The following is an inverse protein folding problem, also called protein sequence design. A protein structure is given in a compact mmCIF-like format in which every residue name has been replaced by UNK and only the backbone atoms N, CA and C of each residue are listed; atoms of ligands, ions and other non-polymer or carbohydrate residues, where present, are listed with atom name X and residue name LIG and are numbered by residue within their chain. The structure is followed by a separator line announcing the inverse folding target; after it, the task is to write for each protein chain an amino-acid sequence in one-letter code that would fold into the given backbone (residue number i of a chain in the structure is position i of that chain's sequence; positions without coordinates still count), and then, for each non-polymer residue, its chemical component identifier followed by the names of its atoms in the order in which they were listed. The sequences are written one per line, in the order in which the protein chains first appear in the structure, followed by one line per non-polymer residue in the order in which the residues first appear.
data_IF_867751990721
#
_entry.id   IF_867751990721
#
_cell.length_a   1.000
_cell.length_b   1.000
_cell.length_c   1.000
_cell.angle_alpha   90.00
_cell.angle_beta   90.00
_cell.angle_gamma   90.00
#
_symmetry.space_group_name_H-M   'P 1'
#
loop_
_entity.id
_entity.type
_entity.pdbx_description
1 polymer ?
#
# COMPACT_ATOMS: atom_id res chain seq x y z
N UNK A 1 32.18 4.40 -25.17
CA UNK A 1 31.95 3.23 -23.62
C UNK A 1 31.35 2.55 -23.55
N UNK A 2 31.42 1.41 -24.15
CA UNK A 2 30.26 0.47 -24.28
C UNK A 2 30.56 -0.95 -23.32
N UNK A 3 29.03 -1.00 -22.40
CA UNK A 3 29.49 -1.63 -21.27
C UNK A 3 29.52 -2.93 -21.26
N UNK A 4 30.81 -3.49 -20.60
CA UNK A 4 31.52 -5.02 -20.66
C UNK A 4 30.29 -5.47 -19.61
N UNK A 5 29.01 -6.26 -19.89
CA UNK A 5 28.78 -7.24 -19.18
C UNK A 5 28.29 -8.16 -19.93
N UNK A 6 29.34 -8.98 -20.68
CA UNK A 6 29.23 -10.42 -20.59
C UNK A 6 29.69 -11.27 -19.25
N UNK A 7 29.11 -11.50 -18.19
CA UNK A 7 29.31 -12.07 -17.07
C UNK A 7 29.11 -13.70 -16.80
N UNK A 8 30.48 -13.87 -16.83
CA UNK A 8 30.76 -15.07 -15.97
C UNK A 8 30.37 -16.92 -17.09
N UNK A 9 29.60 -17.04 -17.57
CA UNK A 9 28.94 -17.96 -18.19
C UNK A 9 29.52 -18.81 -19.44
N UNK A 10 30.18 -17.66 -20.20
CA UNK A 10 30.76 -17.55 -21.13
C UNK A 10 31.95 -18.79 -20.98
N UNK A 11 32.97 -18.29 -19.65
CA UNK A 11 34.50 -18.32 -19.46
C UNK A 11 34.16 -20.19 -19.37
N UNK A 12 33.43 -20.75 -18.71
CA UNK A 12 33.46 -21.76 -18.27
C UNK A 12 33.02 -22.75 -19.94
N UNK A 13 32.76 -22.59 -20.75
CA UNK A 13 32.32 -23.71 -21.93
C UNK A 13 33.51 -23.87 -22.75
N UNK A 14 34.69 -23.39 -22.64
CA UNK A 14 35.43 -23.58 -23.70
C UNK A 14 36.41 -24.50 -23.12
N UNK A 15 35.90 -24.82 -22.10
CA UNK A 15 37.56 -25.83 -21.56
C UNK A 15 36.81 -27.50 -21.58
N UNK A 16 36.25 -27.54 -22.91
CA UNK A 16 35.22 -29.10 -23.60
C UNK A 16 35.72 -29.45 -24.57
N UNK A 17 36.95 -30.15 -25.29
CA UNK A 17 36.90 -31.12 -26.20
C UNK A 17 37.44 -32.38 -25.28
N UNK A 18 37.29 -33.72 -25.17
CA UNK A 18 37.61 -34.91 -25.17
C UNK A 18 37.31 -35.42 -23.58
N UNK A 19 37.24 -36.48 -23.02
CA UNK A 19 36.83 -37.73 -23.84
C UNK A 19 36.00 -38.80 -22.37
N UNK A 20 34.88 -38.98 -23.15
CA UNK A 20 34.46 -40.45 -22.10
C UNK A 20 35.46 -41.09 -21.63
N UNK A 21 35.56 -40.99 -20.05
CA UNK A 21 36.14 -41.62 -19.09
C UNK A 21 35.54 -41.55 -17.79
N UNK A 22 34.17 -42.59 -18.03
CA UNK A 22 33.33 -43.02 -17.06
C UNK A 22 33.85 -44.19 -16.50
N UNK A 23 34.42 -43.83 -15.61
CA UNK A 23 35.37 -45.19 -14.16
C UNK A 23 36.74 -45.04 -14.17
N UNK A 24 37.38 -43.95 -14.46
CA UNK A 24 38.93 -44.21 -14.69
C UNK A 24 39.68 -44.40 -12.93
N UNK A 25 39.11 -43.63 -11.63
CA UNK A 25 39.49 -43.93 -10.68
C UNK A 25 38.60 -44.47 -10.12
N UNK A 26 37.70 -45.51 -10.14
CA UNK A 26 37.06 -46.72 -9.63
C UNK A 26 37.65 -47.69 -9.39
N UNK A 27 37.88 -48.34 -8.23
CA UNK A 27 38.59 -49.41 -8.23
C UNK A 27 38.73 -50.02 -6.50
N UNK A 28 38.64 -50.93 -6.38
CA UNK A 28 38.72 -51.70 -5.51
C UNK A 28 40.25 -51.39 -3.52
N UNK A 29 39.68 -49.99 -2.79
CA UNK A 29 40.69 -49.74 -2.35
C UNK A 29 41.80 -50.76 -1.79
N UNK A 30 41.25 -52.56 -1.49
CA UNK A 30 41.87 -53.17 -0.68
C UNK A 30 42.74 -53.80 -1.99
N UNK A 31 42.78 -54.29 -3.11
CA UNK A 31 43.42 -55.16 -4.02
C UNK A 31 43.96 -53.88 -5.67
N UNK A 32 43.25 -52.98 -5.50
CA UNK A 32 43.18 -52.27 -7.12
C UNK A 32 42.58 -52.86 -8.25
N UNK A 33 41.71 -53.18 -8.29
CA UNK A 33 40.97 -54.18 -9.14
C UNK A 33 40.32 -53.13 -9.45
N UNK A 34 40.07 -52.36 -11.02
CA UNK A 34 39.21 -51.79 -11.56
C UNK A 34 37.64 -52.78 -12.21
N UNK A 35 36.51 -52.22 -12.11
CA UNK A 35 35.53 -52.59 -12.66
C UNK A 35 35.84 -53.29 -13.72
N UNK A 36 35.38 -54.38 -13.65
CA UNK A 36 35.00 -55.44 -15.07
C UNK A 36 33.70 -56.19 -14.52
N UNK A 37 33.26 -56.85 -16.44
CA UNK A 37 32.02 -57.50 -16.09
C UNK A 37 31.97 -58.63 -15.03
N UNK A 38 30.77 -59.01 -14.43
CA UNK A 38 30.89 -60.03 -13.43
C UNK A 38 31.66 -59.66 -11.85
N UNK A 39 32.28 -58.21 -11.51
CA UNK A 39 33.10 -58.38 -10.57
C UNK A 39 31.98 -57.24 -9.71
N UNK A 40 31.06 -57.72 -8.36
CA UNK A 40 30.65 -56.62 -7.78
C UNK A 40 31.48 -55.59 -6.67
N UNK A 41 31.23 -54.37 -7.06
CA UNK A 41 31.78 -53.57 -5.77
C UNK A 41 31.27 -53.36 -4.65
N UNK A 42 31.01 -52.95 -3.90
CA UNK A 42 30.71 -52.68 -2.37
C UNK A 42 30.75 -51.22 -1.94
N UNK A 43 30.59 -50.79 -1.59
CA UNK A 43 30.48 -49.04 -1.16
C UNK A 43 30.64 -49.29 0.69
N UNK A 44 31.74 -49.01 1.19
CA UNK A 44 31.20 -49.73 2.86
C UNK A 44 30.86 -47.98 4.03
N UNK A 45 30.31 -47.91 4.71
CA UNK A 45 30.12 -46.97 5.68
C UNK A 45 30.87 -46.25 6.48
N UNK A 46 32.31 -46.36 6.23
CA UNK A 46 33.78 -45.87 6.34
C UNK A 46 34.56 -45.12 5.17
N UNK A 47 33.75 -44.93 3.99
CA UNK A 47 34.17 -44.53 2.50
C UNK A 47 35.05 -45.62 1.87
N UNK A 48 34.94 -46.02 1.61
CA UNK A 48 36.34 -46.97 1.28
C UNK A 48 35.27 -48.12 0.14
N UNK A 49 35.81 -48.13 -0.98
CA UNK A 49 35.11 -49.40 -2.08
C UNK A 49 36.27 -50.52 -2.09
N UNK A 50 34.99 -51.25 -1.90
CA UNK A 50 35.71 -52.81 -1.53
C UNK A 50 35.05 -54.08 -2.95
N UNK A 51 36.21 -54.59 -3.46
CA UNK A 51 35.14 -55.71 -4.47
C UNK A 51 34.59 -56.88 -3.71
N UNK A 52 33.53 -57.78 -3.93
CA UNK A 52 32.93 -58.40 -3.23
C UNK A 52 33.76 -60.01 -3.08
N UNK A 53 35.23 -59.90 -3.81
CA UNK A 53 36.10 -61.29 -3.33
C UNK A 53 36.68 -60.57 -1.93
N UNK A 54 37.16 -59.21 -1.76
CA UNK A 54 37.94 -58.48 -0.77
C UNK A 54 36.64 -58.52 0.65
N UNK A 55 35.73 -58.53 0.13
CA UNK A 55 34.81 -58.35 1.09
C UNK A 55 34.53 -59.46 2.20
N UNK A 56 34.39 -60.38 0.99
CA UNK A 56 34.04 -62.23 1.71
C UNK A 56 35.29 -62.64 2.37
N UNK A 57 36.82 -62.19 1.92
CA UNK A 57 38.12 -62.81 2.82
C UNK A 57 37.80 -62.10 4.49
N UNK A 58 37.49 -61.23 4.21
CA UNK A 58 37.16 -60.40 5.96
C UNK A 58 36.68 -61.46 6.89
N UNK A 59 37.25 -61.91 7.51
CA UNK A 59 36.79 -63.06 8.55
C UNK A 59 36.05 -63.58 8.93
N UNK A 60 35.06 -64.83 8.17
CA UNK A 60 33.81 -65.45 8.46
C UNK A 60 33.36 -65.84 10.23
N UNK A 61 34.89 -65.42 10.91
CA UNK A 61 34.46 -66.09 12.15
C UNK A 61 34.46 -65.14 13.12
N UNK A 62 33.88 -63.49 12.90
CA UNK A 62 33.55 -62.47 13.23
C UNK A 62 32.13 -62.35 13.00
N UNK A 63 31.12 -62.12 13.66
CA UNK A 63 29.91 -61.86 13.56
C UNK A 63 29.65 -60.30 13.56
N UNK A 64 30.53 -59.48 13.06
CA UNK A 64 30.80 -58.11 12.14
C UNK A 64 31.56 -58.13 11.28
N UNK A 65 31.28 -57.83 9.86
CA UNK A 65 32.14 -57.05 9.16
C UNK A 65 33.05 -56.03 8.95
N UNK A 66 34.13 -56.44 8.97
CA UNK A 66 35.11 -55.33 9.16
C UNK A 66 35.81 -54.89 8.10
N UNK A 67 35.86 -53.36 7.99
CA UNK A 67 36.71 -52.86 6.49
C UNK A 67 37.57 -53.41 6.34
N UNK A 68 38.32 -54.29 5.45
CA UNK A 68 39.93 -54.81 5.02
C UNK A 68 40.53 -53.96 4.49
N UNK A 69 40.37 -52.30 4.48
CA UNK A 69 41.34 -51.25 4.53
C UNK A 69 41.29 -50.64 5.53
N UNK A 70 41.12 -50.17 6.42
CA UNK A 70 41.12 -49.50 7.89
C UNK A 70 40.38 -50.36 8.99
N UNK A 71 39.93 -51.41 8.73
CA UNK A 71 39.47 -52.71 9.87
C UNK A 71 38.46 -52.37 11.22
N UNK A 72 38.18 -50.48 10.60
CA UNK A 72 36.55 -50.40 11.55
C UNK A 72 36.06 -51.47 10.97
N UNK A 73 34.52 -51.27 11.89
CA UNK A 73 33.40 -52.17 11.73
C UNK A 73 32.70 -51.49 11.24
N UNK A 74 31.63 -51.82 9.91
CA UNK A 74 31.31 -50.78 8.79
C UNK A 74 30.03 -51.93 8.08
N UNK A 75 29.27 -50.99 7.59
CA UNK A 75 28.12 -51.71 6.81
C UNK A 75 28.05 -51.72 5.35
N UNK A 76 28.42 -52.71 4.28
CA UNK A 76 28.40 -52.74 2.96
C UNK A 76 27.02 -52.04 2.06
N UNK A 77 27.34 -51.41 1.31
CA UNK A 77 25.95 -51.39 0.25
C UNK A 77 26.61 -51.44 -0.99
N UNK A 78 25.85 -52.67 -2.41
CA UNK A 78 26.30 -52.65 -3.47
C UNK A 78 26.33 -51.24 -4.19
N UNK A 79 27.40 -51.12 -4.96
CA UNK A 79 27.18 -49.99 -6.36
C UNK A 79 26.66 -50.32 -7.29
N UNK A 80 25.40 -50.01 -7.41
CA UNK A 80 24.36 -50.39 -8.45
C UNK A 80 23.85 -49.10 -8.55
N UNK A 81 22.80 -49.29 -9.83
CA UNK A 81 21.49 -48.28 -10.25
C UNK A 81 20.46 -48.05 -8.92
N UNK A 82 20.07 -49.24 -7.95
CA UNK A 82 19.16 -49.04 -7.06
C UNK A 82 19.92 -48.25 -5.77
N UNK A 83 21.66 -48.05 -5.93
CA UNK A 83 22.01 -47.21 -4.69
C UNK A 83 21.13 -45.97 -4.02
N UNK A 84 21.07 -45.77 -3.10
CA UNK A 84 20.39 -44.39 -1.84
C UNK A 84 20.79 -43.22 -3.18
N UNK A 85 19.99 -42.25 -3.52
CA UNK A 85 20.27 -40.61 -4.09
C UNK A 85 21.21 -40.36 -3.48
N UNK A 86 21.52 -40.16 -2.17
CA UNK A 86 22.16 -39.58 -1.35
C UNK A 86 23.72 -39.83 -1.57
N UNK A 87 23.62 -41.36 -1.84
CA UNK A 87 25.00 -42.02 -1.96
C UNK A 87 25.67 -42.17 -3.38
N UNK A 88 24.68 -42.15 -4.33
CA UNK A 88 24.82 -41.91 -5.92
C UNK A 88 25.81 -40.23 -6.15
N UNK A 89 25.17 -39.67 -5.76
CA UNK A 89 26.01 -38.04 -5.85
C UNK A 89 27.41 -38.28 -5.86
N UNK A 90 28.09 -39.46 -5.07
CA UNK A 90 29.46 -39.67 -4.76
C UNK A 90 30.01 -40.03 -6.10
N UNK A 91 28.88 -40.79 -7.05
CA UNK A 91 29.70 -41.68 -8.18
C UNK A 91 29.10 -40.81 -9.55
N UNK A 92 28.33 -39.64 -9.20
CA UNK A 92 28.08 -38.86 -10.64
C UNK A 92 29.50 -38.18 -10.88
N UNK A 93 28.99 -37.90 -12.37
CA UNK A 93 30.07 -37.19 -12.95
C UNK A 93 30.07 -35.47 -12.05
N UNK A 94 31.27 -34.84 -11.55
CA UNK A 94 31.24 -33.53 -10.72
C UNK A 94 30.65 -32.86 -11.46
N UNK A 95 30.72 -32.59 -12.78
CA UNK A 95 30.03 -31.51 -13.66
C UNK A 95 28.89 -31.40 -14.62
N UNK A 96 28.62 -32.62 -14.33
CA UNK A 96 27.07 -32.67 -14.27
C UNK A 96 26.42 -32.36 -12.78
N UNK A 97 26.70 -32.75 -11.83
CA UNK A 97 26.51 -32.36 -10.65
C UNK A 97 26.60 -30.84 -11.00
N UNK A 98 27.54 -30.10 -11.10
CA UNK A 98 27.68 -28.87 -10.59
C UNK A 98 26.54 -27.93 -11.63
N UNK A 99 26.88 -28.60 -12.67
CA UNK A 99 25.28 -27.97 -14.01
C UNK A 99 24.11 -28.01 -12.93
N UNK A 100 23.64 -28.90 -12.85
CA UNK A 100 22.54 -29.07 -12.40
C UNK A 100 22.54 -28.16 -10.87
N UNK A 101 22.87 -27.91 -9.97
CA UNK A 101 23.32 -27.13 -9.03
C UNK A 101 23.23 -25.83 -9.62
N UNK A 102 24.08 -25.68 -10.55
CA UNK A 102 23.88 -24.11 -11.13
C UNK A 102 22.56 -23.77 -11.74
N UNK A 103 22.06 -24.65 -12.26
CA UNK A 103 20.32 -24.47 -12.90
C UNK A 103 19.47 -24.16 -11.65
N UNK A 104 19.67 -25.07 -10.64
CA UNK A 104 18.56 -25.04 -9.83
C UNK A 104 18.71 -23.63 -9.32
N UNK A 105 19.87 -23.29 -8.81
CA UNK A 105 20.20 -22.08 -8.39
C UNK A 105 19.61 -20.88 -9.51
N UNK A 106 20.21 -20.89 -10.79
CA UNK A 106 19.61 -19.81 -11.38
C UNK A 106 18.00 -19.59 -11.10
N UNK A 107 17.63 -21.04 -11.58
CA UNK A 107 15.95 -20.63 -11.31
C UNK A 107 15.00 -20.35 -10.60
N UNK A 108 15.53 -20.61 -8.85
CA UNK A 108 15.73 -19.99 -7.59
C UNK A 108 15.86 -18.78 -7.79
N UNK A 109 16.32 -17.69 -8.31
CA UNK A 109 17.28 -16.58 -7.88
C UNK A 109 16.05 -15.58 -9.29
N UNK A 110 15.87 -16.54 -10.74
CA UNK A 110 14.89 -15.88 -11.53
C UNK A 110 13.42 -15.55 -10.71
N UNK A 111 13.02 -16.70 -9.99
CA UNK A 111 11.52 -16.83 -9.47
C UNK A 111 11.87 -15.72 -8.59
N UNK A 112 12.66 -15.40 -7.60
CA UNK A 112 12.75 -14.55 -7.33
C UNK A 112 12.80 -12.95 -7.26
N UNK A 113 13.82 -12.76 -8.72
CA UNK A 113 13.44 -11.76 -9.39
C UNK A 113 12.24 -11.38 -9.79
N UNK A 114 11.55 -12.20 -10.70
CA UNK A 114 10.27 -12.01 -10.96
C UNK A 114 9.50 -11.53 -10.22
N UNK A 115 9.31 -11.99 -9.04
CA UNK A 115 8.49 -11.83 -7.51
C UNK A 115 8.73 -10.12 -7.16
N UNK A 116 10.12 -9.36 -7.03
CA UNK A 116 10.48 -8.73 -6.94
C UNK A 116 10.30 -7.60 -7.58
N UNK A 117 10.00 -7.79 -9.06
CA UNK A 117 9.76 -6.88 -10.10
C UNK A 117 8.49 -6.54 -9.85
N UNK A 118 7.51 -7.59 -9.89
CA UNK A 118 6.23 -7.27 -9.65
C UNK A 118 5.43 -6.76 -8.51
N UNK A 119 6.63 -6.74 -7.36
CA UNK A 119 6.07 -6.07 -6.38
C UNK A 119 6.66 -4.21 -6.34
N UNK A 120 7.84 -4.12 -6.65
CA UNK A 120 8.32 -2.88 -7.14
C UNK A 120 7.04 -2.11 -7.93
N UNK A 121 6.49 -2.92 -9.30
CA UNK A 121 6.19 -2.55 -10.23
C UNK A 121 4.59 -1.78 -9.59
N UNK A 122 3.93 -2.83 -8.51
CA UNK A 122 2.66 -2.53 -8.05
C UNK A 122 2.58 -1.21 -7.27
N UNK A 123 4.02 -0.89 -6.48
CA UNK A 123 4.36 -0.10 -5.41
C UNK A 123 4.80 1.16 -6.40
N UNK A 124 5.23 1.38 -7.30
CA UNK A 124 5.09 2.47 -8.44
C UNK A 124 4.26 2.85 -8.95
N UNK A 125 2.93 1.90 -9.31
CA UNK A 125 1.58 2.48 -9.87
C UNK A 125 0.93 3.35 -8.50
N UNK A 126 1.11 2.11 -7.29
CA UNK A 126 0.05 3.29 -6.11
C UNK A 126 0.99 4.46 -5.71
N UNK A 127 1.81 4.51 -6.00
CA UNK A 127 2.74 6.57 -5.82
C UNK A 127 2.11 6.39 -6.81
N UNK A 128 2.38 6.37 -8.28
CA UNK A 128 2.22 7.41 -9.38
C UNK A 128 0.67 7.74 -9.30
N UNK A 129 -0.44 6.90 -8.85
CA UNK A 129 -2.05 7.21 -8.63
C UNK A 129 -1.84 8.36 -7.60
N UNK A 130 -1.50 8.02 -6.18
CA UNK A 130 -1.44 9.23 -5.07
C UNK A 130 -0.59 10.37 -5.64
N UNK A 131 0.58 10.71 -6.30
CA UNK A 131 1.13 11.47 -6.98
C UNK A 131 0.36 12.33 -7.40
N UNK A 132 -0.48 11.62 -8.39
CA UNK A 132 -1.94 12.08 -9.14
C UNK A 132 -2.85 12.84 -8.44
N UNK A 133 -3.32 12.06 -7.59
CA UNK A 133 -4.23 12.46 -6.70
C UNK A 133 -3.74 13.68 -6.03
N UNK A 134 -2.80 13.95 -5.29
CA UNK A 134 -2.12 14.98 -4.78
C UNK A 134 -1.94 16.13 -5.59
N UNK A 135 -1.50 16.42 -6.93
CA UNK A 135 -1.82 17.08 -8.06
C UNK A 135 -3.05 17.66 -8.13
N UNK A 136 -4.32 16.49 -8.15
CA UNK A 136 -5.47 17.20 -8.55
C UNK A 136 -5.76 17.89 -7.12
N UNK A 137 -5.99 17.81 -5.91
CA UNK A 137 -5.89 18.39 -5.10
C UNK A 137 -5.47 19.66 -4.67
N UNK A 138 -4.19 19.63 -5.04
CA UNK A 138 -3.39 21.11 -4.75
C UNK A 138 -4.01 21.87 -6.22
N UNK A 139 -4.39 21.31 -7.10
CA UNK A 139 -5.05 22.09 -8.43
C UNK A 139 -6.61 22.98 -8.03
N UNK A 140 -7.03 21.96 -7.34
CA UNK A 140 -7.98 22.40 -6.77
C UNK A 140 -8.63 23.51 -5.61
N UNK A 141 -7.53 23.40 -4.58
CA UNK A 141 -6.96 24.21 -3.20
C UNK A 141 -7.12 25.62 -3.96
N UNK A 142 -5.80 25.45 -5.00
CA UNK A 142 -5.77 26.80 -5.87
C UNK A 142 -6.87 27.53 -5.97
N UNK A 143 -7.44 26.88 -7.50
CA UNK A 143 -8.74 27.22 -7.79
C UNK A 143 -9.71 27.93 -6.90
N UNK A 144 -9.66 27.37 -5.49
CA UNK A 144 -10.63 27.59 -4.85
C UNK A 144 -10.13 29.48 -4.11
N UNK A 145 -8.80 29.08 -3.27
CA UNK A 145 -8.44 30.43 -3.05
C UNK A 145 -8.22 31.91 -4.06
N UNK A 146 -8.24 31.21 -5.16
CA UNK A 146 -8.16 32.17 -6.16
C UNK A 146 -9.72 33.11 -5.96
N UNK A 147 -11.02 31.96 -6.30
CA UNK A 147 -12.05 32.60 -5.94
C UNK A 147 -12.23 33.39 -4.82
N UNK A 148 -11.97 32.61 -4.04
CA UNK A 148 -12.12 33.07 -2.34
C UNK A 148 -11.69 34.45 -2.46
N UNK A 149 -10.45 34.52 -2.97
CA UNK A 149 -9.48 36.37 -2.92
C UNK A 149 -10.49 37.02 -3.93
N UNK A 150 -10.86 36.98 -5.20
CA UNK A 150 -11.52 37.66 -5.86
C UNK A 150 -12.69 38.46 -4.93
N UNK A 151 -13.56 37.25 -4.45
CA UNK A 151 -14.63 37.71 -3.70
C UNK A 151 -14.81 38.12 -2.92
N UNK A 152 -13.62 38.46 -1.92
CA UNK A 152 -13.12 39.06 -0.76
C UNK A 152 -12.77 40.30 -1.78
N UNK A 153 -12.11 40.51 -2.81
CA UNK A 153 -11.96 41.74 -3.54
C UNK A 153 -13.32 42.48 -3.59
N UNK A 154 -14.07 41.85 -4.58
CA UNK A 154 -15.41 42.61 -4.48
C UNK A 154 -16.15 43.22 -3.31
N UNK A 155 -16.49 41.69 -2.41
CA UNK A 155 -16.99 42.29 -1.25
C UNK A 155 -16.40 43.76 -0.86
N UNK A 156 -15.27 43.88 -0.60
CA UNK A 156 -14.25 45.00 -0.26
C UNK A 156 -14.66 46.25 -0.80
N UNK A 157 -14.60 46.09 -2.55
CA UNK A 157 -15.36 47.57 -3.15
C UNK A 157 -16.81 47.49 -2.61
N UNK A 158 -17.56 46.89 -3.05
CA UNK A 158 -18.75 46.95 -2.44
C UNK A 158 -19.27 47.86 -1.21
N UNK A 159 -18.37 47.34 -0.18
CA UNK A 159 -18.48 47.81 1.31
C UNK A 159 -17.88 49.32 1.04
N UNK A 160 -16.91 49.56 0.04
CA UNK A 160 -16.43 51.09 -0.38
C UNK A 160 -17.31 51.98 -0.66
N UNK A 161 -18.07 51.38 -1.52
CA UNK A 161 -19.11 52.18 -2.47
C UNK A 161 -20.62 52.06 -1.54
N UNK A 162 -21.03 51.17 -0.50
CA UNK A 162 -22.17 51.37 0.26
C UNK A 162 -21.87 52.13 1.42
N UNK A 163 -20.25 52.59 1.57
CA UNK A 163 -19.89 53.28 2.96
C UNK A 163 -20.38 54.69 2.30
N UNK A 164 -19.72 54.76 1.27
CA UNK A 164 -20.14 56.34 0.41
C UNK A 164 -21.24 56.70 -0.10
N UNK A 165 -22.15 55.65 -0.30
CA UNK A 165 -23.74 56.42 -0.42
C UNK A 165 -24.45 56.47 0.79
N UNK A 166 -23.77 55.52 2.07
CA UNK A 166 -24.47 56.04 2.93
C UNK A 166 -24.17 57.64 3.42
N UNK A 167 -23.18 58.04 3.76
CA UNK A 167 -22.69 59.27 3.77
C UNK A 167 -23.37 60.64 2.83
N UNK A 168 -23.49 59.96 1.56
CA UNK A 168 -24.77 60.67 0.43
C UNK A 168 -25.69 61.08 0.68
N UNK A 169 -26.56 59.97 1.76
CA UNK A 169 -27.95 59.67 1.75
C UNK A 169 -27.86 60.54 3.25
N UNK A 170 -26.78 60.76 4.55
CA UNK A 170 -26.98 61.53 5.78
C UNK A 170 -26.95 62.90 5.38
N UNK A 171 -25.68 63.25 4.08
CA UNK A 171 -25.82 64.88 3.34
C UNK A 171 -27.18 65.36 3.16
N UNK A 172 -28.05 64.43 2.03
CA UNK A 172 -28.94 64.98 1.76
C UNK A 172 -29.99 65.25 2.77
N UNK A 173 -30.16 63.89 3.69
CA UNK A 173 -31.08 64.11 4.63
C UNK A 173 -30.84 65.34 5.61
N UNK A 174 -29.60 65.49 5.99
CA UNK A 174 -29.24 66.66 6.80
C UNK A 174 -29.80 68.24 6.20
N UNK A 175 -29.27 68.18 4.33
CA UNK A 175 -29.84 69.47 3.67
C UNK A 175 -31.46 70.08 3.55
N UNK A 176 -32.18 68.25 3.46
CA UNK A 176 -33.89 68.04 3.60
C UNK A 176 -34.22 68.81 5.12
N UNK A 177 -33.65 68.08 5.92
CA UNK A 177 -34.07 69.06 7.08
C UNK A 177 -33.99 70.54 7.28
N UNK A 178 -32.90 71.05 6.82
CA UNK A 178 -32.41 72.26 7.05
C UNK A 178 -33.78 73.06 6.24
N UNK A 179 -33.82 72.97 5.20
CA UNK A 179 -34.50 73.16 3.90
C UNK A 179 -36.49 73.17 4.59
N UNK A 180 -36.69 71.90 4.79
CA UNK A 180 -37.67 71.75 5.70
C UNK A 180 -37.95 73.27 7.16
N UNK A 181 -37.23 73.37 8.08
CA UNK A 181 -37.31 74.79 9.04
C UNK A 181 -36.62 75.50 7.83
N UNK A 182 -36.41 76.20 7.06
CA UNK A 182 -36.19 77.34 6.03
C UNK A 182 -37.56 77.19 5.43
N UNK A 183 -38.43 76.66 4.91
CA UNK A 183 -39.81 76.35 4.93
C UNK A 183 -41.20 77.14 5.33
N UNK A 184 -40.53 76.39 6.87
CA UNK A 184 -41.52 76.80 7.97
C UNK A 184 -41.23 77.83 8.75
N UNK A 185 -40.36 78.65 8.65
CA UNK A 185 -39.99 79.86 8.82
C UNK A 185 -40.71 80.65 8.06
N UNK A 186 -40.36 80.63 6.95
CA UNK A 186 -41.12 81.52 5.64
C UNK A 186 -42.30 80.98 5.70
N UNK A 187 -43.26 80.11 6.47
CA UNK A 187 -44.68 80.13 6.47
C UNK A 187 -45.22 80.85 7.79
N UNK A 188 -44.30 80.63 8.18
CA UNK A 188 -44.50 81.43 10.09
C UNK A 188 -44.54 82.73 9.71
N UNK A 189 -43.54 83.04 8.46
CA UNK A 189 -43.37 84.80 8.11
C UNK A 189 -44.95 84.98 7.14
N UNK A 190 -45.58 84.14 6.56
CA UNK A 190 -46.78 84.16 5.63
C UNK A 190 -47.72 84.61 6.48
N UNK A 191 -47.70 83.18 8.10
CA UNK A 191 -49.20 84.00 9.05
C UNK A 191 -48.91 84.85 9.46
N UNK A 192 -48.06 85.36 9.78
CA UNK A 192 -47.56 86.61 10.50
C UNK A 192 -48.60 88.18 9.74
N UNK A 193 -48.60 87.68 8.42
CA UNK A 193 -48.91 88.61 7.60
C UNK A 193 -50.64 88.59 6.99
N UNK A 194 -50.73 87.42 7.09
CA UNK A 194 -52.70 86.87 7.08
C UNK A 194 -53.13 87.17 8.67
N UNK A 195 -53.30 88.19 9.00
CA UNK A 195 -54.45 88.54 10.12
C UNK A 195 -55.46 89.36 9.23
N UNK A 196 -55.97 88.81 8.08
CA UNK A 196 -57.50 89.01 7.94
C UNK A 196 -57.97 88.77 7.01
N UNK A 197 -59.27 88.30 7.22
CA UNK A 197 -60.31 87.71 6.33
C UNK A 197 -60.37 86.06 6.24
N UNK A 198 -61.73 85.29 6.04
CA UNK A 198 -62.32 84.28 6.40
C UNK A 198 -62.61 83.42 5.23
N UNK A 199 -62.96 81.72 6.21
CA UNK A 199 -63.14 80.69 5.07
C UNK A 199 -64.16 81.11 3.90
N UNK A 200 -63.93 80.56 2.98
CA UNK A 200 -65.18 79.69 2.39
C UNK A 200 -64.64 78.98 1.83
N UNK A 201 -65.71 78.16 2.41
CA UNK A 201 -66.01 76.22 1.45
C UNK A 201 -66.13 76.12 0.14
N UNK A 202 -65.37 75.35 -0.21
CA UNK A 202 -66.03 74.96 -1.73
C UNK A 202 -65.19 73.27 -1.80
N UNK A 203 -66.13 72.21 -1.70
CA UNK A 203 -66.17 70.98 -1.63
C UNK A 203 -66.45 70.74 -3.12
N UNK A 204 -65.14 69.95 -3.52
CA UNK A 204 -65.56 69.62 -4.78
C UNK A 204 -64.85 68.01 -5.07
N UNK A 205 -65.73 66.89 -4.16
CA UNK A 205 -65.27 65.28 -4.59
C UNK A 205 -64.51 65.10 -5.81
N UNK A 206 -63.20 64.66 -5.32
CA UNK A 206 -62.81 63.96 -6.13
C UNK A 206 -62.09 62.65 -5.90
N UNK A 207 -62.85 61.95 -6.00
CA UNK A 207 -62.73 60.29 -5.25
C UNK A 207 -61.88 59.61 -6.65
N UNK A 208 -60.53 59.79 -6.22
CA UNK A 208 -59.31 58.82 -7.49
C UNK A 208 -59.13 57.40 -6.35
N UNK A 209 -59.49 56.61 -7.21
CA UNK A 209 -59.72 55.54 -6.78
C UNK A 209 -58.67 54.90 -6.46
N UNK A 210 -58.37 54.00 -5.23
CA UNK A 210 -57.36 53.42 -4.84
C UNK A 210 -56.79 52.52 -5.59
N UNK A 211 -56.13 51.75 -6.65
CA UNK A 211 -55.40 50.72 -7.46
C UNK A 211 -54.16 50.38 -6.32
N UNK A 212 -54.68 49.94 -5.46
CA UNK A 212 -53.97 48.55 -4.73
C UNK A 212 -53.95 47.38 -5.22
N UNK A 213 -53.35 47.06 -6.24
CA UNK A 213 -52.83 45.68 -7.03
C UNK A 213 -51.68 44.80 -6.54
N UNK A 214 -51.18 44.91 -5.32
CA UNK A 214 -50.13 44.61 -4.95
C UNK A 214 -50.87 43.21 -3.84
N UNK A 215 -50.32 42.27 -5.02
CA UNK A 215 -51.17 41.07 -3.98
C UNK A 215 -49.47 40.15 -3.52
N UNK A 216 -49.61 40.66 -2.22
CA UNK A 216 -48.52 40.49 -1.40
C UNK A 216 -49.14 38.76 -1.14
N UNK A 217 -48.42 38.00 -0.71
CA UNK A 217 -48.52 36.55 -0.56
C UNK A 217 -48.64 35.47 -1.39
N UNK A 218 -47.78 35.07 -1.87
CA UNK A 218 -47.45 33.67 -1.75
C UNK A 218 -45.83 33.06 -2.24
N UNK A 219 -45.23 33.18 -0.97
CA UNK A 219 -44.15 32.29 -0.69
C UNK A 219 -44.57 31.19 -0.23
N UNK A 220 -44.87 30.05 -0.92
CA UNK A 220 -44.66 28.75 -0.73
C UNK A 220 -43.36 28.37 -0.58
N UNK A 221 -43.09 27.93 0.49
CA UNK A 221 -41.43 27.24 0.76
C UNK A 221 -42.19 26.27 1.13
N UNK A 222 -42.76 24.65 0.09
CA UNK A 222 -43.62 23.51 1.04
C UNK A 222 -42.67 22.75 -0.06
N UNK A 223 -41.42 22.05 0.38
CA UNK A 223 -40.96 20.38 0.40
C UNK A 223 -41.92 19.72 0.80
N UNK A 224 -42.71 18.96 -0.35
CA UNK A 224 -43.53 17.63 0.38
C UNK A 224 -42.23 16.49 0.78
N UNK A 225 -42.19 15.68 2.03
CA UNK A 225 -41.00 14.51 2.01
C UNK A 225 -42.62 13.63 2.62
N UNK A 226 -42.95 13.08 1.25
CA UNK A 226 -43.15 11.25 1.03
C UNK A 226 -44.08 10.97 0.25
N UNK A 227 -43.91 10.08 -0.48
CA UNK A 227 -44.16 8.86 -1.15
C UNK A 227 -43.13 7.79 -2.00
N UNK A 228 -42.58 6.96 -1.57
CA UNK A 228 -41.62 5.77 -1.66
C UNK A 228 -42.34 5.16 -2.79
N UNK A 229 -41.93 4.91 -3.94
CA UNK A 229 -41.98 3.78 -5.05
C UNK A 229 -40.56 2.92 -5.12
N UNK A 230 -39.94 1.68 -5.25
CA UNK A 230 -39.26 1.51 -5.15
C UNK A 230 -38.90 0.47 -6.35
N UNK A 231 -37.95 1.67 -6.97
CA UNK A 231 -37.21 0.84 -8.52
C UNK A 231 -36.61 1.78 -9.15
N UNK A 232 -35.57 2.70 -8.93
CA UNK A 232 -34.00 3.21 -9.57
C UNK A 232 -32.92 3.66 -8.40
N UNK A 233 -32.13 2.68 -7.98
CA UNK A 233 -30.99 2.57 -7.49
C UNK A 233 -29.75 2.90 -8.39
N UNK A 234 -29.57 4.21 -8.88
CA UNK A 234 -28.71 4.67 -9.24
C UNK A 234 -27.99 5.96 -7.91
N UNK A 235 -27.03 5.16 -7.32
CA UNK A 235 -25.96 5.68 -6.70
C UNK A 235 -25.02 6.39 -7.26
N UNK A 236 -24.69 7.79 -7.37
CA UNK A 236 -23.45 8.49 -7.58
C UNK A 236 -22.47 8.37 -6.76
N UNK A 237 -22.35 7.91 -6.21
CA UNK A 237 -21.09 7.41 -4.81
C UNK A 237 -20.56 6.37 -5.10
N UNK A 238 -19.51 5.41 -5.18
CA UNK A 238 -18.74 4.78 -5.50
C UNK A 238 -18.80 3.69 -4.22
N UNK A 239 -19.38 3.89 -3.55
CA UNK A 239 -19.30 2.70 -2.25
C UNK A 239 -20.34 0.73 -3.03
N UNK A 240 -18.89 0.27 -3.40
CA UNK A 240 -20.14 -0.62 -3.27
C UNK A 240 -20.71 -1.63 -1.97
N UNK A 241 -21.72 -2.16 -2.20
CA UNK A 241 -22.58 -2.32 -1.17
C UNK A 241 -22.04 -3.60 -0.49
N UNK A 242 -21.41 -3.55 1.07
CA UNK A 242 -20.54 -4.28 1.41
C UNK A 242 -21.53 -5.53 1.99
N UNK A 243 -22.90 -5.66 1.70
CA UNK A 243 -23.86 -6.65 2.03
C UNK A 243 -23.53 -7.77 0.76
N UNK A 244 -22.76 -7.84 -0.13
CA UNK A 244 -23.28 -8.96 -1.16
C UNK A 244 -22.05 -10.11 -0.99
N UNK A 245 -20.74 -9.61 -0.38
CA UNK A 245 -19.69 -11.04 0.15
C UNK A 245 -20.36 -11.15 1.00
N UNK A 246 -20.76 -10.65 2.41
CA UNK A 246 -21.39 -11.27 3.14
C UNK A 246 -22.47 -12.57 2.59
N UNK A 247 -23.07 -12.29 2.18
CA UNK A 247 -24.15 -13.63 1.69
C UNK A 247 -23.49 -15.05 0.58
N UNK A 248 -22.21 -14.30 0.26
CA UNK A 248 -21.50 -15.60 -0.29
C UNK A 248 -20.75 -16.38 0.72
N UNK A 249 -20.83 -15.77 1.93
CA UNK A 249 -19.70 -16.59 3.19
C UNK A 249 -21.42 -17.40 3.95
N UNK A 250 -22.40 -17.30 4.01
CA UNK A 250 -23.61 -17.25 4.93
C UNK A 250 -24.06 -18.71 3.86
N UNK A 251 -24.01 -18.79 3.00
CA UNK A 251 -24.66 -20.06 1.51
C UNK A 251 -24.14 -21.57 1.84
N UNK A 252 -22.85 -20.84 2.76
CA UNK A 252 -21.99 -22.80 2.74
C UNK A 252 -22.19 -22.95 4.25
N UNK A 253 -23.67 -23.46 4.69
CA UNK A 253 -23.72 -24.21 5.95
C UNK A 253 -22.77 -25.94 5.54
N UNK A 254 -22.26 -26.11 6.52
CA UNK A 254 -21.51 -27.43 7.15
C UNK A 254 -20.56 -28.02 6.38
N UNK A 255 -19.83 -28.53 7.33
CA UNK A 255 -18.52 -29.61 6.41
C UNK A 255 -17.37 -29.59 5.21
N UNK A 256 -16.78 -28.13 6.00
CA UNK A 256 -15.07 -28.40 5.15
C UNK A 256 -13.82 -27.35 6.47
N UNK A 257 -13.60 -27.98 7.14
CA UNK A 257 -12.72 -27.00 7.54
C UNK A 257 -11.58 -26.67 7.48
N UNK A 258 -10.93 -25.50 7.06
CA UNK A 258 -9.62 -24.97 5.84
C UNK A 258 -8.74 -25.17 6.69
N UNK A 259 -7.72 -25.47 5.80
CA UNK A 259 -6.74 -26.95 5.92
C UNK A 259 -5.26 -26.73 7.03
N UNK A 260 -5.32 -25.38 7.62
CA UNK A 260 -4.24 -25.16 8.41
C UNK A 260 -4.53 -24.60 9.71
N UNK A 261 -5.73 -24.98 10.55
CA UNK A 261 -5.29 -24.41 11.23
C UNK A 261 -4.54 -25.54 13.22
N UNK A 262 -3.86 -24.85 13.40
CA UNK A 262 -3.10 -26.13 14.65
C UNK A 262 -2.99 -25.05 16.05
N UNK A 263 -2.53 -25.25 17.14
CA UNK A 263 -3.21 -24.76 18.47
C UNK A 263 -3.05 -23.48 18.87
N UNK A 264 -2.42 -22.57 18.08
CA UNK A 264 -1.94 -21.09 18.88
C UNK A 264 -2.71 -19.86 17.59
N UNK A 265 -3.40 -18.91 17.64
CA UNK A 265 -4.00 -17.84 17.57
C UNK A 265 -2.88 -17.08 16.91
N UNK A 266 -1.52 -17.42 16.88
CA UNK A 266 -0.47 -16.47 16.01
C UNK A 266 -0.82 -16.08 14.63
N UNK A 267 -0.59 -15.48 13.66
CA UNK A 267 -0.28 -15.40 12.30
C UNK A 267 0.95 -15.23 12.00
N UNK A 268 1.35 -16.12 11.07
CA UNK A 268 2.57 -15.73 10.68
C UNK A 268 3.08 -14.37 9.91
N UNK A 269 3.71 -14.05 10.63
CA UNK A 269 4.42 -12.75 10.16
C UNK A 269 5.80 -13.18 9.17
N UNK A 270 6.12 -12.42 8.80
CA UNK A 270 7.23 -12.26 7.30
C UNK A 270 8.55 -12.42 7.51
N UNK A 271 8.83 -12.33 8.80
CA UNK A 271 10.01 -13.35 9.20
C UNK A 271 9.96 -14.39 9.50
N UNK A 272 9.04 -15.16 9.58
CA UNK A 272 9.03 -16.63 9.74
C UNK A 272 8.83 -17.22 8.43
N UNK A 273 8.61 -16.30 6.88
CA UNK A 273 8.64 -16.69 6.12
C UNK A 273 10.35 -16.81 5.16
N UNK A 274 10.99 -15.77 6.15
CA UNK A 274 12.27 -15.95 5.71
C UNK A 274 13.40 -16.93 7.14
N UNK A 275 13.00 -17.55 7.50
CA UNK A 275 13.86 -17.96 8.25
C UNK A 275 14.27 -17.66 9.64
N UNK A 276 14.25 -16.14 10.08
CA UNK A 276 15.16 -15.28 10.74
C UNK A 276 14.40 -15.80 12.34
N UNK A 277 14.98 -16.46 13.49
CA UNK A 277 14.35 -17.30 14.11
C UNK A 277 14.96 -15.90 15.10
N UNK A 278 13.80 -15.23 15.64
CA UNK A 278 14.06 -14.07 16.46
C UNK A 278 14.48 -14.71 17.90
N UNK A 279 16.14 -14.35 18.34
CA UNK A 279 16.45 -14.82 19.63
C UNK A 279 15.59 -14.29 20.33
N UNK A 280 14.82 -15.43 21.39
CA UNK A 280 13.68 -15.12 22.72
C UNK A 280 14.59 -15.00 23.62
N UNK A 281 15.60 -13.37 24.31
CA UNK A 281 16.27 -13.45 25.43
C UNK A 281 14.84 -12.98 26.55
N UNK A 282 14.64 -14.19 27.21
CA UNK A 282 13.64 -14.12 28.18
C UNK A 282 14.61 -13.78 29.51
N UNK A 283 14.37 -12.73 30.27
CA UNK A 283 14.26 -12.55 31.57
C UNK A 283 13.81 -11.06 31.91
N UNK A 284 12.76 -11.11 32.72
CA UNK A 284 12.10 -10.54 34.25
C UNK A 284 13.30 -9.52 34.62
N UNK A 285 12.32 -8.21 35.24
CA UNK A 285 12.73 -7.63 36.11
C UNK A 285 13.49 -5.40 35.38
N UNK A 286 12.45 -4.72 36.18
CA UNK A 286 11.70 -4.67 36.97
C UNK A 286 10.66 -3.35 37.06
N UNK A 287 10.21 -2.88 38.06
CA UNK A 287 9.56 -1.21 38.36
C UNK A 287 10.49 -0.12 38.48
N UNK A 288 10.32 0.58 37.96
CA UNK A 288 10.90 2.07 38.56
C UNK A 288 10.14 2.94 37.33
N UNK A 289 8.87 4.15 38.19
CA UNK A 289 8.64 5.34 37.54
C UNK A 289 9.69 6.34 38.12
N UNK A 290 10.30 7.21 36.87
CA UNK A 290 10.24 8.79 37.18
C UNK A 290 9.52 9.89 36.36
N UNK A 291 8.90 10.29 36.81
CA UNK A 291 8.50 11.73 35.56
C UNK A 291 9.60 12.66 35.81
N UNK A 292 9.66 13.76 34.80
CA UNK A 292 10.40 14.95 34.76
C UNK A 292 9.89 15.44 33.43
N UNK A 293 8.82 16.09 33.03
CA UNK A 293 8.58 17.25 31.68
C UNK A 293 10.05 18.20 32.34
N UNK A 294 10.59 18.36 30.97
CA UNK A 294 11.05 19.82 30.85
C UNK A 294 10.56 20.32 29.23
N UNK A 295 10.64 21.53 28.83
CA UNK A 295 10.32 22.64 28.01
C UNK A 295 11.02 22.98 27.45
N UNK A 296 11.00 23.27 26.38
CA UNK A 296 11.57 24.63 25.23
C UNK A 296 12.81 24.94 25.97
N UNK A 297 13.92 25.41 25.15
CA UNK A 297 14.28 26.44 24.90
C UNK A 297 14.95 26.79 23.39
N UNK A 298 14.72 27.81 22.75
CA UNK A 298 14.34 28.62 21.21
C UNK A 298 15.87 29.22 21.56
N UNK A 299 17.06 29.27 20.62
CA UNK A 299 18.20 30.44 20.49
C UNK A 299 18.99 30.00 19.04
N UNK A 300 18.71 31.27 18.56
CA UNK A 300 19.40 32.03 16.72
C UNK A 300 20.97 32.11 16.98
N UNK A 301 21.34 32.47 16.05
CA UNK A 301 22.30 33.41 15.32
C UNK A 301 23.95 31.94 15.43
N UNK A 302 23.88 32.24 13.85
CA UNK A 302 24.86 33.11 12.89
C UNK A 302 26.37 33.10 13.39
N UNK A 303 26.91 32.29 12.48
CA UNK A 303 28.37 32.12 11.93
C UNK A 303 27.91 32.64 10.26
#
# INVERSE_FOLDING_TARGET
MQRILLSGVQCIVLLYRQETMANDWIHCNACYRQPSQGIVFLFSSCGHIICQKCATTADKTKLECSCPVCQRKCTFVEINRSLRPELQIYFRNPKDLATQYMKTLAQVLEFQASNRSRFTKHIAEKEKKATKFAHLARDEIKRRIELESNAVEENTRLKCELNMERMRCRDLEAKLSENEKKIEELRKGICTMQSQVPRSDSGIDAEMESESGLSFLNVATSTPIHSCSPKNRFTSTGHRNRNHISEMFLASSDEIPSPITFPSDQPLTTPAMLGIKHSRRSSSAGRQSHETSKKYDFLTAAT
#
